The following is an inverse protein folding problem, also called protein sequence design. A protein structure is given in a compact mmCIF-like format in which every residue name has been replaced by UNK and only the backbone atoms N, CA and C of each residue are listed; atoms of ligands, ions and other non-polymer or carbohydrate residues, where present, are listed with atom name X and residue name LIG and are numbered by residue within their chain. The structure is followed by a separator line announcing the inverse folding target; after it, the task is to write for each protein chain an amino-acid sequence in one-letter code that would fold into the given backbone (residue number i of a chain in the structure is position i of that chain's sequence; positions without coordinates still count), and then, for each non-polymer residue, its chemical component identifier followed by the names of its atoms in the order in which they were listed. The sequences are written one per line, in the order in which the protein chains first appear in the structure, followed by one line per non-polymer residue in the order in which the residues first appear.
data_IF_190226846817
#
_entry.id   IF_190226846817
#
_cell.length_a   1.000
_cell.length_b   1.000
_cell.length_c   1.000
_cell.angle_alpha   90.00
_cell.angle_beta   90.00
_cell.angle_gamma   90.00
#
_symmetry.space_group_name_H-M   'P 1'
#
loop_
_entity.id
_entity.type
_entity.pdbx_description
1 polymer ?
#
# COMPACT_ATOMS: atom_id res chain seq x y z
N UNK A 1 21.74 -10.24 -12.02
CA UNK A 1 20.41 -10.43 -11.75
C UNK A 1 19.69 -10.86 -12.77
N UNK A 2 19.28 -12.16 -12.63
CA UNK A 2 18.45 -12.91 -13.40
C UNK A 2 16.52 -12.12 -13.43
N UNK A 3 16.72 -11.25 -14.64
CA UNK A 3 15.42 -10.50 -14.89
C UNK A 3 14.54 -11.48 -15.35
N UNK A 4 14.84 -12.32 -16.24
CA UNK A 4 13.66 -13.09 -16.58
C UNK A 4 13.00 -14.11 -15.95
N UNK A 5 13.34 -14.71 -15.06
CA UNK A 5 13.17 -15.43 -13.79
C UNK A 5 12.33 -14.62 -12.67
N UNK A 6 12.75 -13.07 -12.80
CA UNK A 6 12.01 -12.26 -12.10
C UNK A 6 10.82 -12.29 -12.50
N UNK A 7 10.65 -11.78 -13.65
CA UNK A 7 9.26 -11.55 -14.34
C UNK A 7 8.24 -13.19 -13.80
N UNK A 8 8.75 -13.87 -14.08
CA UNK A 8 8.22 -15.08 -14.36
C UNK A 8 8.05 -15.26 -12.85
N UNK A 9 8.35 -15.07 -11.95
CA UNK A 9 8.10 -14.92 -10.70
C UNK A 9 7.12 -14.37 -10.21
N UNK A 10 6.86 -13.08 -10.90
CA UNK A 10 5.75 -12.15 -10.64
C UNK A 10 4.58 -13.02 -10.98
N UNK A 11 5.05 -13.00 -12.59
CA UNK A 11 3.63 -13.98 -12.91
C UNK A 11 2.80 -14.83 -12.77
N UNK A 12 4.11 -16.02 -12.27
CA UNK A 12 3.18 -17.10 -11.01
C UNK A 12 2.89 -16.70 -9.94
N UNK A 13 3.52 -15.50 -9.01
CA UNK A 13 2.68 -15.12 -7.64
C UNK A 13 1.37 -15.04 -8.17
N UNK A 14 0.92 -14.43 -9.31
CA UNK A 14 -0.09 -14.04 -9.56
C UNK A 14 -1.62 -14.87 -9.54
N UNK A 15 -0.77 -16.33 -10.54
CA UNK A 15 -1.38 -17.20 -11.10
C UNK A 15 -2.02 -18.01 -9.80
N UNK A 16 -0.70 -18.76 -8.97
CA UNK A 16 -0.78 -19.34 -8.04
C UNK A 16 -1.45 -18.14 -6.61
N UNK A 17 -2.16 -17.04 -6.75
CA UNK A 17 -2.69 -16.41 -5.67
C UNK A 17 -1.66 -16.55 -4.29
N UNK A 18 -0.16 -15.98 -4.90
CA UNK A 18 0.45 -16.05 -3.55
C UNK A 18 0.26 -14.09 -3.42
N UNK A 19 -0.07 -13.96 -2.12
CA UNK A 19 -0.97 -13.10 -1.52
C UNK A 19 0.31 -11.87 -1.54
N UNK A 20 1.24 -12.03 -0.87
CA UNK A 20 2.34 -10.15 -1.06
C UNK A 20 3.50 -10.88 -1.60
N UNK A 21 4.74 -9.99 -2.34
CA UNK A 21 5.87 -10.56 -2.63
C UNK A 21 6.46 -11.13 -1.34
N UNK A 22 6.23 -10.50 -0.17
CA UNK A 22 7.40 -11.02 0.98
C UNK A 22 7.60 -12.97 0.94
N UNK A 23 5.86 -12.97 0.92
CA UNK A 23 5.40 -14.81 0.77
C UNK A 23 6.11 -15.32 -1.00
N UNK A 24 5.84 -14.45 -1.81
CA UNK A 24 6.88 -15.03 -2.74
C UNK A 24 8.25 -15.05 -2.96
N UNK A 25 9.08 -14.45 -1.91
CA UNK A 25 10.47 -14.42 -1.57
C UNK A 25 10.72 -15.71 -0.55
N UNK A 26 9.64 -15.92 0.31
CA UNK A 26 9.67 -16.95 1.55
C UNK A 26 9.80 -18.24 0.53
N UNK A 27 8.86 -18.14 -0.50
CA UNK A 27 8.61 -19.57 -1.34
C UNK A 27 9.81 -19.48 -2.04
N UNK A 28 10.59 -19.01 -2.47
CA UNK A 28 11.52 -19.01 -3.51
C UNK A 28 12.63 -19.29 -2.86
N UNK A 29 13.01 -19.32 -1.30
CA UNK A 29 13.78 -19.66 -0.34
C UNK A 29 13.83 -20.78 0.11
N UNK A 30 12.88 -21.56 0.03
CA UNK A 30 12.57 -22.48 0.62
C UNK A 30 12.01 -23.82 -0.18
N UNK A 31 11.55 -23.58 -1.22
CA UNK A 31 11.10 -24.36 -2.32
C UNK A 31 12.38 -24.50 -3.39
N UNK A 32 13.15 -25.03 -3.88
CA UNK A 32 13.60 -25.41 -5.19
C UNK A 32 13.09 -25.44 -6.02
N UNK A 33 12.40 -26.73 -6.62
CA UNK A 33 11.03 -26.65 -7.36
C UNK A 33 10.71 -25.26 -7.95
N UNK A 34 9.72 -24.93 -6.83
CA UNK A 34 9.21 -23.29 -7.00
C UNK A 34 10.26 -22.30 -7.81
N UNK A 35 11.61 -22.67 -7.48
CA UNK A 35 12.83 -21.83 -7.70
C UNK A 35 12.90 -21.98 -9.62
N UNK A 36 13.08 -23.35 -9.58
CA UNK A 36 13.19 -23.95 -11.12
C UNK A 36 12.14 -23.51 -11.74
N UNK A 37 10.92 -23.22 -11.50
CA UNK A 37 9.69 -23.16 -12.33
C UNK A 37 9.56 -21.84 -12.82
N UNK A 38 9.97 -21.25 -11.79
CA UNK A 38 10.43 -19.73 -12.25
C UNK A 38 11.52 -19.21 -13.09
N UNK A 39 12.34 -20.48 -13.17
CA UNK A 39 13.67 -20.12 -13.95
C UNK A 39 14.61 -19.69 -13.63
N UNK A 40 15.22 -19.79 -12.46
CA UNK A 40 16.11 -19.03 -11.31
C UNK A 40 17.31 -20.68 -11.62
N UNK A 41 18.56 -20.27 -11.60
CA UNK A 41 19.10 -21.59 -11.97
C UNK A 41 19.63 -21.60 -10.33
N UNK A 42 20.20 -22.98 -10.02
CA UNK A 42 20.23 -23.30 -8.45
C UNK A 42 21.46 -22.09 -8.15
N UNK A 43 22.58 -22.04 -8.66
CA UNK A 43 23.63 -20.26 -8.42
C UNK A 43 23.05 -19.29 -8.55
N UNK A 44 21.79 -18.92 -8.90
CA UNK A 44 21.14 -17.63 -8.89
C UNK A 44 20.69 -17.21 -7.51
N UNK A 45 21.47 -16.00 -7.33
CA UNK A 45 21.03 -15.27 -5.54
C UNK A 45 19.14 -14.71 -5.80
N UNK A 46 18.86 -15.04 -5.11
CA UNK A 46 17.23 -15.17 -4.94
C UNK A 46 17.01 -13.56 -4.35
N UNK A 47 16.59 -13.02 -5.81
CA UNK A 47 15.85 -11.72 -5.02
C UNK A 47 15.20 -11.03 -3.86
N UNK A 48 15.76 -10.09 -3.17
CA UNK A 48 15.12 -9.33 -2.26
C UNK A 48 14.26 -8.64 -2.27
N UNK A 49 12.63 -8.57 -1.76
CA UNK A 49 11.76 -7.91 -1.54
C UNK A 49 11.61 -6.40 -2.26
N UNK A 50 12.88 -5.87 -2.26
CA UNK A 50 13.45 -4.36 -2.67
C UNK A 50 13.28 -4.66 -3.89
N UNK A 51 14.27 -5.80 -4.40
CA UNK A 51 14.72 -6.24 -6.13
C UNK A 51 12.95 -6.44 -6.79
N UNK A 52 12.21 -7.21 -6.13
CA UNK A 52 10.71 -6.97 -6.89
C UNK A 52 10.07 -5.77 -6.99
N UNK A 53 10.73 -4.47 -5.51
CA UNK A 53 9.48 -3.50 -5.76
C UNK A 53 10.02 -2.56 -6.70
N UNK A 54 11.45 -2.40 -7.17
CA UNK A 54 12.31 -1.67 -8.01
C UNK A 54 12.12 -2.56 -9.68
N UNK A 55 11.83 -3.63 -9.56
CA UNK A 55 11.53 -3.98 -10.80
C UNK A 55 9.56 -3.77 -11.65
N UNK A 56 8.78 -3.54 -10.46
CA UNK A 56 7.28 -3.12 -10.89
C UNK A 56 7.32 -1.62 -11.14
N UNK A 57 8.43 -1.17 -10.27
CA UNK A 57 8.08 0.22 -10.69
C UNK A 57 8.61 0.76 -12.06
N UNK A 58 9.78 -0.57 -12.71
CA UNK A 58 10.09 0.01 -14.03
C UNK A 58 9.13 -0.55 -14.75
N UNK A 59 8.11 -1.79 -14.51
CA UNK A 59 7.38 -2.47 -15.36
C UNK A 59 6.15 -1.14 -15.89
N UNK A 60 5.82 -0.54 -14.46
CA UNK A 60 4.63 0.68 -14.33
C UNK A 60 5.07 1.93 -14.94
N UNK A 61 6.22 2.45 -15.01
CA UNK A 61 7.12 3.64 -15.32
C UNK A 61 7.35 3.13 -17.01
N UNK A 62 6.92 2.30 -17.71
CA UNK A 62 6.62 1.71 -18.92
C UNK A 62 5.33 1.51 -19.44
N UNK A 63 5.45 1.49 -21.07
CA UNK A 63 4.22 1.17 -21.73
C UNK A 63 4.31 -0.46 -22.25
N UNK A 64 4.98 -1.41 -21.71
CA UNK A 64 5.93 -2.60 -22.23
C UNK A 64 4.10 -3.58 -22.09
N UNK A 65 3.24 -3.27 -20.79
CA UNK A 65 2.39 -3.76 -20.55
C UNK A 65 1.11 -3.89 -21.77
N UNK A 66 0.94 -1.73 -22.15
CA UNK A 66 0.14 -1.90 -23.00
C UNK A 66 0.35 -2.46 -24.40
N UNK A 67 1.36 -2.07 -24.91
CA UNK A 67 1.95 -2.51 -26.04
C UNK A 67 1.71 -4.47 -26.64
N UNK A 68 2.07 -5.07 -25.55
CA UNK A 68 1.69 -6.08 -24.97
C UNK A 68 0.39 -6.67 -25.55
N UNK A 69 -0.44 -5.77 -24.36
CA UNK A 69 -1.76 -6.42 -24.91
C UNK A 69 -2.88 -6.17 -26.36
N UNK A 70 -1.90 -4.79 -26.77
CA UNK A 70 -2.53 -4.97 -28.41
C UNK A 70 -1.87 -5.91 -28.92
N UNK A 71 -0.49 -6.21 -29.18
CA UNK A 71 -0.55 -7.53 -29.70
C UNK A 71 -1.34 -8.69 -29.59
N UNK A 72 -1.66 -9.35 -28.35
CA UNK A 72 -2.58 -10.06 -28.08
C UNK A 72 -3.57 -9.75 -28.53
N UNK A 73 -4.31 -8.42 -28.69
CA UNK A 73 -6.03 -8.22 -28.95
C UNK A 73 -5.59 -8.22 -30.79
N UNK A 74 -5.00 -7.72 -31.52
CA UNK A 74 -4.52 -7.47 -32.70
C UNK A 74 -4.30 -9.23 -32.93
N UNK A 75 -3.87 -10.08 -32.75
CA UNK A 75 -3.83 -11.83 -32.66
C UNK A 75 -5.54 -12.12 -32.75
N UNK A 76 -6.20 -11.63 -31.62
CA UNK A 76 -7.14 -12.17 -31.21
C UNK A 76 -8.47 -11.99 -32.48
N UNK A 77 -7.99 -10.14 -32.98
CA UNK A 77 -8.54 -10.14 -34.09
C UNK A 77 -8.43 -10.83 -35.23
N UNK A 78 -7.40 -10.90 -35.27
CA UNK A 78 -6.60 -11.67 -36.40
C UNK A 78 -7.10 -13.31 -37.07
N UNK A 79 -7.05 -13.59 -35.49
CA UNK A 79 -7.64 -14.88 -35.84
C UNK A 79 -9.10 -15.22 -35.43
N UNK A 80 -9.99 -13.99 -35.60
CA UNK A 80 -11.56 -14.41 -35.19
C UNK A 80 -12.10 -14.18 -34.26
N UNK A 81 -11.37 -14.24 -33.43
CA UNK A 81 -11.90 -14.76 -31.95
C UNK A 81 -12.90 -13.10 -31.29
N UNK A 82 -12.07 -11.76 -31.92
CA UNK A 82 -12.84 -10.84 -31.35
C UNK A 82 -13.56 -10.71 -32.86
N UNK A 83 -14.85 -9.96 -33.05
CA UNK A 83 -15.25 -9.24 -33.92
C UNK A 83 -15.40 -7.52 -33.45
N UNK A 84 -15.56 -6.78 -34.95
CA UNK A 84 -15.46 -5.56 -35.00
C UNK A 84 -17.09 -4.86 -34.19
N UNK A 85 -17.99 -6.02 -34.42
CA UNK A 85 -19.11 -5.60 -34.11
C UNK A 85 -19.97 -5.06 -33.32
N UNK A 86 -19.78 -5.55 -31.70
CA UNK A 86 -20.22 -5.67 -30.50
C UNK A 86 -19.08 -5.04 -29.80
N UNK A 87 -19.12 -4.05 -28.56
CA UNK A 87 -18.44 -3.92 -27.90
C UNK A 87 -19.25 -3.89 -26.64
N UNK A 88 -18.33 -4.95 -25.84
CA UNK A 88 -19.21 -5.08 -24.40
C UNK A 88 -18.45 -4.65 -23.29
N UNK A 89 -18.69 -3.13 -22.42
CA UNK A 89 -18.01 -2.49 -21.52
C UNK A 89 -18.66 -3.22 -20.36
N UNK A 90 -17.55 -3.73 -19.53
CA UNK A 90 -18.61 -4.47 -18.34
C UNK A 90 -17.44 -3.78 -16.47
N UNK A 91 -17.59 -3.24 -15.84
CA UNK A 91 -16.31 -3.15 -14.88
C UNK A 91 -16.98 -4.14 -13.49
N UNK A 92 -15.94 -4.37 -13.41
CA UNK A 92 -15.24 -5.68 -12.19
C UNK A 92 -14.63 -4.87 -11.25
N UNK A 93 -14.97 -4.89 -9.68
CA UNK A 93 -14.51 -4.58 -8.87
C UNK A 93 -13.00 -5.17 -8.22
N UNK A 94 -11.90 -4.95 -8.31
CA UNK A 94 -11.15 -5.59 -7.89
C UNK A 94 -10.13 -4.95 -7.00
N UNK A 95 -10.16 -5.64 -5.82
CA UNK A 95 -9.35 -5.47 -4.38
C UNK A 95 -8.00 -5.50 -4.47
N UNK A 96 -7.71 -4.31 -3.64
CA UNK A 96 -6.17 -4.32 -3.57
C UNK A 96 -5.52 -5.67 -2.88
N UNK A 97 -4.63 -6.18 -3.80
CA UNK A 97 -3.65 -7.16 -2.78
C UNK A 97 -2.87 -7.39 -1.82
N UNK A 98 -1.84 -6.01 -2.02
CA UNK A 98 -0.93 -5.52 -1.16
C UNK A 98 -1.69 -4.16 -0.17
N UNK A 99 -2.89 -3.85 0.10
CA UNK A 99 -3.14 -2.48 0.72
C UNK A 99 -2.82 -2.52 1.99
N UNK A 100 -1.67 -1.65 2.78
CA UNK A 100 -1.20 -1.08 3.67
C UNK A 100 -2.27 -1.25 4.43
N UNK A 101 -2.30 -1.99 5.89
CA UNK A 101 -3.13 -1.49 6.49
C UNK A 101 -3.41 -0.26 7.37
N UNK A 102 -4.60 0.05 7.16
CA UNK A 102 -5.59 1.20 7.48
C UNK A 102 -4.65 1.55 8.90
N UNK A 103 -3.50 3.22 8.98
CA UNK A 103 -2.81 3.78 10.26
C UNK A 103 -4.11 4.02 10.68
N UNK A 104 -4.00 3.46 12.31
CA UNK A 104 -5.53 4.15 13.48
C UNK A 104 -5.22 5.67 13.58
N UNK A 105 -6.35 6.47 12.84
CA UNK A 105 -6.93 8.02 13.30
C UNK A 105 -6.05 8.27 14.41
N UNK A 106 -5.17 8.89 14.16
CA UNK A 106 -4.44 9.70 15.62
C UNK A 106 -6.03 10.42 16.30
N UNK A 107 -5.77 11.28 17.65
CA UNK A 107 -7.42 11.35 18.12
C UNK A 107 -6.66 12.36 17.70
N UNK A 108 -7.45 13.68 16.93
CA UNK A 108 -7.40 15.36 16.77
C UNK A 108 -7.14 16.05 17.71
N UNK A 109 -5.44 16.54 18.22
CA UNK A 109 -4.90 17.44 19.27
C UNK A 109 -6.53 17.97 19.70
N UNK A 110 -6.88 18.23 20.93
CA UNK A 110 -8.21 19.32 21.61
C UNK A 110 -7.63 20.08 21.47
N UNK A 111 -8.18 21.42 20.78
CA UNK A 111 -8.01 22.39 20.79
C UNK A 111 -8.27 23.18 22.57
N UNK A 112 -6.82 23.62 23.10
CA UNK A 112 -6.75 24.29 24.32
C UNK A 112 -7.54 25.66 23.78
N UNK A 113 -8.91 26.28 24.48
CA UNK A 113 -9.91 27.10 24.06
C UNK A 113 -8.55 27.87 24.93
N UNK A 114 -8.22 28.98 24.21
CA UNK A 114 -6.87 30.08 24.74
C UNK A 114 -8.03 31.16 25.46
N UNK A 115 -7.92 31.14 26.61
CA UNK A 115 -8.19 32.53 27.45
C UNK A 115 -9.66 31.91 28.93
N UNK A 116 -10.08 30.75 28.77
CA UNK A 116 -11.21 30.22 30.34
C UNK A 116 -10.28 29.48 30.92
N UNK A 117 -9.61 29.62 32.33
CA UNK A 117 -9.63 29.04 33.06
C UNK A 117 -10.72 28.23 33.15
N UNK A 118 -10.06 27.00 34.11
CA UNK A 118 -10.75 25.74 34.14
C UNK A 118 -11.59 26.36 35.35
N UNK A 119 -12.77 25.74 35.66
CA UNK A 119 -13.81 26.33 37.09
C UNK A 119 -13.00 26.32 38.60
N UNK A 120 -12.14 25.11 38.64
CA UNK A 120 -11.70 25.13 40.07
C UNK A 120 -10.33 26.43 39.81
N UNK A 121 -9.68 27.03 39.39
CA UNK A 121 -8.62 27.73 39.51
C UNK A 121 -9.74 29.20 39.59
N UNK A 122 -10.54 29.30 38.75
CA UNK A 122 -11.14 30.43 39.25
C UNK A 122 -11.83 30.79 40.67
N UNK A 123 -12.60 29.71 40.87
CA UNK A 123 -13.31 29.79 42.28
C UNK A 123 -11.62 30.26 43.67
N UNK A 124 -10.80 29.26 43.40
CA UNK A 124 -9.47 29.93 43.98
C UNK A 124 -8.82 31.14 43.77
N UNK A 125 -8.62 31.85 42.83
CA UNK A 125 -8.82 33.11 42.69
C UNK A 125 -9.87 34.15 42.90
N UNK A 126 -10.90 33.74 43.06
CA UNK A 126 -12.05 34.37 43.59
C UNK A 126 -12.10 34.61 45.23
N UNK A 127 -11.69 33.44 46.03
CA UNK A 127 -11.26 33.46 47.42
C UNK A 127 -10.27 34.53 47.58
N UNK A 128 -9.02 34.22 46.74
CA UNK A 128 -8.13 35.37 46.88
C UNK A 128 -8.12 36.34 46.74
N UNK A 129 -9.38 37.07 45.88
CA UNK A 129 -9.29 38.28 45.26
C UNK A 129 -10.06 38.95 46.72
N UNK A 130 -11.50 37.97 47.47
CA UNK A 130 -11.63 38.12 48.23
C UNK A 130 -11.15 38.21 49.87
N UNK A 131 -10.25 37.89 49.92
CA UNK A 131 -9.42 38.14 51.29
C UNK A 131 -8.42 39.25 50.88
N UNK A 132 -7.60 39.45 49.46
CA UNK A 132 -7.47 40.79 49.78
C UNK A 132 -8.07 42.09 49.63
N UNK A 133 -9.31 42.09 49.68
CA UNK A 133 -10.20 43.28 49.80
C UNK A 133 -10.61 43.38 51.01
N UNK A 134 -10.98 41.94 52.05
CA UNK A 134 -11.26 42.48 53.42
C UNK A 134 -9.82 42.78 53.94
N UNK A 135 -8.45 42.41 53.54
CA UNK A 135 -7.39 42.95 54.21
C UNK A 135 -6.74 44.72 54.83
N UNK A 136 -7.31 44.86 52.81
CA UNK A 136 -7.64 46.06 52.60
C UNK A 136 -8.51 47.08 53.13
N UNK A 137 -9.79 46.73 53.52
CA UNK A 137 -10.07 47.17 54.78
C UNK A 137 -10.62 47.30 56.32
N UNK A 138 -9.29 46.60 56.10
CA UNK A 138 -9.20 46.23 57.74
C UNK A 138 -8.33 47.67 58.27
N UNK A 139 -7.49 48.43 57.66
CA UNK A 139 -6.93 49.23 58.26
C UNK A 139 -7.27 50.73 57.56
#
# INVERSE_FOLDING_TARGET
MNYPAMIHALLIRILERIPTIKDLVRRLRNDLTFQLDCGFLVSDAIPSEASFSRMVTKIQNSNVLETLQMEVLNQAFHEGFITDDTVAIDATHIQARDRAPVKPKRPKPTTKKRGRKPKAEHEVWLKERAERQACAHAF
#
